data_IF_543286894132
#
_entry.id   IF_543286894132
#
_cell.length_a   1.000
_cell.length_b   1.000
_cell.length_c   1.000
_cell.angle_alpha   90.00
_cell.angle_beta   90.00
_cell.angle_gamma   90.00
#
_symmetry.space_group_name_H-M   'P 1'
#
loop_
_entity.id
_entity.type
_entity.pdbx_description
1 polymer ?
#
# COMPACT_ATOMS: atom_id res chain seq x y z
N UNK A 1 2.91 3.27 1.19
CA UNK A 1 4.25 2.96 1.41
C UNK A 1 4.44 3.99 3.53
N UNK A 2 4.48 5.03 2.89
CA UNK A 2 4.64 5.93 3.74
C UNK A 2 3.98 5.88 5.80
N UNK A 3 3.16 4.54 5.63
CA UNK A 3 2.93 4.29 6.37
C UNK A 3 3.79 2.79 7.59
N UNK A 4 4.51 2.55 6.83
CA UNK A 4 5.47 1.80 7.11
C UNK A 4 7.43 2.32 7.28
N UNK A 5 7.24 3.40 6.51
CA UNK A 5 8.89 4.30 5.95
C UNK A 5 8.69 5.63 6.25
N UNK A 6 9.98 6.28 7.39
CA UNK A 6 9.74 7.53 7.21
C UNK A 6 10.38 8.05 5.89
N UNK A 7 9.48 9.26 5.46
CA UNK A 7 9.38 10.29 4.42
C UNK A 7 9.97 11.31 4.84
N UNK A 8 11.00 11.98 5.08
CA UNK A 8 11.32 14.06 5.43
C UNK A 8 9.93 14.44 4.59
N UNK A 9 9.45 15.57 5.25
CA UNK A 9 8.79 16.51 4.51
C UNK A 9 7.28 16.17 4.22
N UNK A 10 7.30 14.45 4.66
CA UNK A 10 5.76 13.89 4.05
C UNK A 10 4.68 13.67 5.76
N UNK A 11 5.41 14.31 7.08
CA UNK A 11 4.29 14.42 7.89
C UNK A 11 3.05 14.38 7.72
N UNK A 12 2.34 15.38 7.16
CA UNK A 12 0.60 15.31 7.43
C UNK A 12 0.42 14.17 6.59
N UNK A 13 0.71 13.70 5.10
CA UNK A 13 0.63 13.07 4.00
C UNK A 13 1.26 11.61 5.64
N UNK A 14 1.72 10.80 5.90
CA UNK A 14 2.28 10.19 6.39
C UNK A 14 1.44 9.93 7.76
N UNK A 15 1.32 10.76 8.56
CA UNK A 15 0.08 10.99 9.65
C UNK A 15 -0.94 10.00 9.16
N UNK A 16 -1.66 10.86 8.05
CA UNK A 16 -2.85 10.18 7.52
C UNK A 16 -2.66 9.29 7.03
N UNK A 17 -1.73 8.59 6.51
CA UNK A 17 -2.08 6.68 6.07
C UNK A 17 -1.52 5.87 6.85
N UNK A 18 -1.12 6.45 7.92
CA UNK A 18 -0.49 5.56 9.13
C UNK A 18 -1.76 5.53 10.36
N UNK A 19 -2.93 6.74 10.21
CA UNK A 19 -3.58 6.28 10.85
C UNK A 19 -5.03 5.28 10.29
N UNK A 20 -4.73 4.89 8.95
CA UNK A 20 -5.67 4.33 8.01
C UNK A 20 -5.50 2.59 8.39
N UNK A 21 -4.08 2.34 9.21
CA UNK A 21 -3.39 1.21 9.79
C UNK A 21 -4.90 0.76 11.10
N UNK A 22 -4.78 2.03 11.76
CA UNK A 22 -5.20 2.22 13.22
C UNK A 22 -6.59 1.91 12.82
N UNK A 23 -7.25 2.39 12.02
CA UNK A 23 -8.34 2.54 11.60
C UNK A 23 -9.31 0.88 11.29
N UNK A 24 -8.24 0.36 10.56
CA UNK A 24 -8.56 -0.96 9.44
C UNK A 24 -8.61 -2.11 10.99
N UNK A 25 -7.34 -1.84 11.51
CA UNK A 25 -7.36 -3.06 13.23
C UNK A 25 -8.68 -2.87 13.80
N UNK A 26 -8.56 -1.45 14.10
CA UNK A 26 -10.33 -1.27 15.49
C UNK A 26 -11.34 -1.62 14.24
N UNK A 27 -11.88 -1.31 13.34
CA UNK A 27 -12.74 -1.81 12.28
C UNK A 27 -12.85 -3.35 12.04
N UNK A 28 -11.59 -3.71 12.22
CA UNK A 28 -11.52 -5.50 11.59
C UNK A 28 -12.08 -5.92 13.28
N UNK A 29 -11.67 -5.78 14.34
CA UNK A 29 -12.08 -6.18 15.75
C UNK A 29 -13.61 -5.74 15.74
N UNK A 30 -14.11 -4.68 15.54
CA UNK A 30 -15.44 -3.91 16.26
C UNK A 30 -16.60 -5.06 15.22
N UNK A 31 -16.41 -5.03 14.13
CA UNK A 31 -17.18 -5.46 13.14
C UNK A 31 -17.06 -7.10 13.43
N UNK A 32 -15.83 -7.56 13.31
CA UNK A 32 -15.62 -9.34 13.30
C UNK A 32 -16.99 -10.02 13.52
N UNK A 33 -18.04 -9.44 14.82
CA UNK A 33 -19.21 -10.13 15.23
C UNK A 33 -20.05 -10.42 14.00
N UNK A 34 -20.24 -9.41 13.39
CA UNK A 34 -21.49 -8.97 12.07
C UNK A 34 -20.73 -9.62 11.01
N UNK A 35 -19.67 -10.47 11.14
CA UNK A 35 -18.90 -11.04 9.98
C UNK A 35 -18.06 -10.15 8.83
N UNK A 36 -17.72 -9.23 9.00
CA UNK A 36 -17.76 -8.17 8.49
C UNK A 36 -16.44 -7.98 8.47
N UNK A 37 -15.78 -8.20 7.59
CA UNK A 37 -13.72 -7.96 7.17
C UNK A 37 -13.54 -6.66 6.53
N UNK A 38 -12.67 -6.01 7.50
CA UNK A 38 -11.55 -4.71 6.96
C UNK A 38 -10.33 -5.22 6.97
N UNK A 39 -10.00 -5.09 5.54
CA UNK A 39 -8.50 -5.07 5.53
C UNK A 39 -7.95 -3.78 4.50
N UNK A 40 -6.81 -3.70 4.60
CA UNK A 40 -6.16 -2.89 3.62
C UNK A 40 -4.98 -3.13 2.99
N UNK A 41 -4.75 -2.16 1.45
CA UNK A 41 -3.92 -2.69 0.36
C UNK A 41 -3.07 -1.53 0.32
N UNK A 42 -1.66 -1.32 0.59
CA UNK A 42 -0.52 -0.93 0.96
C UNK A 42 -0.14 -0.65 -0.74
N UNK A 43 -0.30 0.08 -1.36
CA UNK A 43 0.00 -0.22 -2.82
C UNK A 43 1.63 0.86 -2.66
N UNK A 44 3.17 0.58 -3.32
CA UNK A 44 4.13 1.05 -3.89
C UNK A 44 4.20 2.23 -4.45
N UNK A 45 5.27 2.25 -5.33
CA UNK A 45 5.20 3.39 -6.24
C UNK A 45 4.57 3.37 -7.37
N UNK A 46 3.51 3.93 -7.79
CA UNK A 46 2.74 3.81 -8.79
C UNK A 46 2.70 5.56 -9.70
N UNK A 47 2.41 5.16 -10.89
CA UNK A 47 1.97 6.33 -11.28
C UNK A 47 0.48 7.15 -11.38
N UNK A 48 0.79 8.04 -10.99
CA UNK A 48 -0.90 8.65 -11.33
C UNK A 48 -0.93 10.13 -10.85
N UNK A 49 -1.79 10.99 -11.60
CA UNK A 49 -1.51 12.59 -11.79
C UNK A 49 -1.24 13.10 -10.62
N UNK A 50 -1.72 12.51 -9.06
CA UNK A 50 -0.86 13.06 -7.96
C UNK A 50 0.73 13.43 -7.88
N UNK A 51 1.37 12.20 -8.46
CA UNK A 51 2.74 11.53 -8.87
C UNK A 51 3.37 12.10 -10.01
N UNK A 52 2.49 12.41 -11.12
CA UNK A 52 3.24 12.26 -12.23
C UNK A 52 4.32 13.40 -12.31
N UNK A 53 4.64 14.38 -11.37
CA UNK A 53 5.91 15.51 -11.47
C UNK A 53 7.26 14.86 -11.04
N UNK A 54 7.30 14.05 -9.88
CA UNK A 54 8.12 12.67 -10.02
C UNK A 54 8.96 11.89 -11.15
N UNK A 55 7.75 11.57 -11.64
CA UNK A 55 7.87 10.49 -13.17
C UNK A 55 8.59 11.43 -13.95
N UNK A 56 8.72 12.64 -13.91
CA UNK A 56 9.34 13.41 -15.02
C UNK A 56 10.93 13.78 -14.56
N UNK A 57 11.16 13.15 -13.66
CA UNK A 57 12.74 13.61 -13.40
C UNK A 57 13.76 11.58 -13.25
N UNK A 58 14.13 11.81 -14.32
CA UNK A 58 14.97 10.54 -14.71
C UNK A 58 15.67 10.38 -13.28
N UNK A 59 16.81 11.23 -12.75
CA UNK A 59 17.67 10.86 -11.84
C UNK A 59 16.64 10.24 -11.05
N UNK A 60 15.67 10.81 -10.27
CA UNK A 60 14.19 10.11 -9.33
C UNK A 60 13.95 8.93 -9.50
N UNK A 61 13.61 8.53 -10.79
CA UNK A 61 13.03 7.26 -11.28
C UNK A 61 14.19 6.31 -11.50
N UNK A 62 15.31 6.87 -11.52
CA UNK A 62 16.23 5.41 -11.50
C UNK A 62 16.58 5.13 -9.98
N UNK A 63 17.03 6.49 -9.05
CA UNK A 63 16.99 5.62 -7.51
C UNK A 63 15.99 5.03 -6.72
N UNK A 64 14.82 5.38 -7.19
CA UNK A 64 13.72 4.45 -7.06
C UNK A 64 13.39 3.36 -7.28
N UNK A 65 13.89 3.07 -8.62
CA UNK A 65 13.87 1.86 -9.22
C UNK A 65 14.88 0.68 -8.71
N UNK A 66 16.18 1.37 -8.21
CA UNK A 66 17.32 0.83 -7.37
C UNK A 66 16.85 0.06 -6.01
N UNK A 67 15.74 0.68 -5.64
CA UNK A 67 15.27 0.46 -4.76
C UNK A 67 14.43 -0.77 -4.40
N UNK A 68 13.17 -0.95 -5.54
CA UNK A 68 12.71 -1.93 -5.84
C UNK A 68 13.11 -3.01 -6.51
N UNK A 69 12.85 -4.39 -5.38
CA UNK A 69 13.41 -5.51 -6.02
C UNK A 69 12.87 -5.94 -7.22
N UNK A 70 12.27 -5.52 -7.93
CA UNK A 70 11.45 -5.76 -9.39
C UNK A 70 11.92 -5.60 -10.49
N UNK A 71 12.49 -4.10 -9.87
CA UNK A 71 13.43 -3.26 -10.81
C UNK A 71 11.93 -2.22 -11.83
N UNK A 72 10.90 -2.36 -11.63
CA UNK A 72 9.69 -1.86 -12.23
C UNK A 72 9.02 -1.14 -11.03
N UNK A 73 8.30 -0.04 -11.90
CA UNK A 73 6.86 0.80 -11.00
C UNK A 73 5.90 -0.07 -11.56
N UNK A 74 4.97 0.08 -10.13
CA UNK A 74 3.66 -0.49 -10.54
C UNK A 74 2.71 0.09 -11.62
N UNK A 75 1.44 -0.75 -12.38
CA UNK A 75 0.65 -0.63 -13.07
C UNK A 75 -0.33 -0.99 -12.05
N UNK A 76 -1.73 -0.18 -12.60
CA UNK A 76 -3.05 -0.01 -11.70
C UNK A 76 -3.68 -1.41 -11.44
N UNK A 77 -3.42 -2.21 -12.66
CA UNK A 77 -3.40 -3.60 -12.66
C UNK A 77 -3.37 -4.74 -11.92
N UNK A 78 -1.82 -3.79 -11.73
CA UNK A 78 -1.46 -5.16 -10.15
C UNK A 78 -2.35 -4.78 -9.26
N UNK A 79 -2.70 -3.98 -8.85
CA UNK A 79 -3.66 -4.12 -7.23
C UNK A 79 -4.74 -4.88 -7.44
N UNK A 80 -5.63 -5.28 -8.88
CA UNK A 80 -6.80 -5.70 -9.22
C UNK A 80 -7.00 -7.37 -8.38
N UNK A 81 -6.07 -8.25 -8.65
CA UNK A 81 -5.88 -9.57 -7.72
C UNK A 81 -5.98 -9.61 -6.25
N UNK A 82 -5.19 -8.50 -5.89
CA UNK A 82 -5.46 -8.37 -3.90
C UNK A 82 -6.85 -7.71 -3.62
N UNK A 83 -7.35 -6.64 -4.51
CA UNK A 83 -8.38 -6.34 -4.69
C UNK A 83 -9.70 -7.44 -4.42
N UNK A 84 -9.60 -7.75 -5.73
CA UNK A 84 -10.53 -9.49 -5.93
C UNK A 84 -10.08 -10.75 -4.93
N UNK A 85 -9.16 -10.20 -4.36
CA UNK A 85 -9.04 -11.50 -3.06
C UNK A 85 -9.79 -11.44 -2.26
N UNK A 86 -9.13 -10.10 -1.51
CA UNK A 86 -9.53 -9.29 -0.27
C UNK A 86 -11.07 -9.21 0.06
N UNK A 87 -11.61 -9.00 -1.32
CA UNK A 87 -13.51 -8.70 -1.39
C UNK A 87 -13.80 -10.19 -1.61
N UNK A 88 -13.31 -11.14 -1.76
CA UNK A 88 -14.11 -12.81 -1.99
C UNK A 88 -13.92 -13.49 -0.69
N UNK A 89 -15.14 -14.71 -1.05
CA UNK A 89 -14.67 -16.14 0.29
C UNK A 89 -13.19 -16.61 0.17
N UNK A 90 -12.33 -16.47 -1.02
CA UNK A 90 -10.89 -16.65 -0.44
C UNK A 90 -10.34 -16.38 0.30
N UNK A 91 -10.44 -15.02 0.89
CA UNK A 91 -9.95 -14.43 2.37
C UNK A 91 -11.01 -14.37 3.21
N UNK A 92 -11.99 -15.26 3.44
CA UNK A 92 -12.68 -15.24 4.24
C UNK A 92 -12.58 -14.97 5.78
N UNK A 93 -11.26 -15.90 6.11
CA UNK A 93 -10.25 -15.74 7.45
C UNK A 93 -9.29 -14.15 7.54
N UNK A 94 -9.14 -13.76 6.75
CA UNK A 94 -8.43 -12.59 6.83
C UNK A 94 -9.38 -11.69 6.79
N UNK A 95 -8.62 -10.42 7.67
CA UNK A 95 -8.88 -9.24 8.51
C UNK A 95 -8.43 -8.71 9.49
N UNK A 96 -8.08 -7.10 9.26
CA UNK A 96 -7.20 -6.10 9.97
C UNK A 96 -5.66 -6.32 9.32
N UNK A 97 -5.87 -6.68 8.62
CA UNK A 97 -4.29 -6.96 7.88
C UNK A 97 -4.23 -5.76 6.47
N UNK A 98 -3.12 -5.59 6.40
CA UNK A 98 -2.67 -4.63 5.25
C UNK A 98 -1.91 -5.23 4.32
N UNK A 99 -1.67 -5.40 2.88
CA UNK A 99 -0.91 -6.32 2.34
C UNK A 99 -0.35 -5.39 1.24
N UNK A 100 0.85 -5.20 1.15
CA UNK A 100 2.02 -4.64 0.32
C UNK A 100 1.77 -5.12 -0.97
N UNK A 101 1.95 -3.97 -1.72
CA UNK A 101 1.99 -4.54 -3.14
C UNK A 101 3.01 -3.11 -3.96
N UNK A 102 4.34 -3.67 -3.75
CA UNK A 102 5.07 -2.56 -3.72
C UNK A 102 6.33 -3.06 -4.80
N UNK A 103 6.22 -4.33 -5.31
CA UNK A 103 7.53 -4.78 -5.54
C UNK A 103 8.79 -5.02 -4.98
N UNK A 104 8.33 -5.58 -3.81
CA UNK A 104 9.21 -6.42 -2.81
C UNK A 104 10.01 -4.88 -1.97
N UNK A 105 9.24 -3.82 -2.43
CA UNK A 105 10.25 -2.54 -1.53
C UNK A 105 10.53 -2.48 -0.32
N UNK A 106 9.30 -3.14 0.74
CA UNK A 106 9.13 -2.92 2.45
C UNK A 106 10.12 -4.15 2.50
N UNK A 107 10.12 -5.06 1.76
CA UNK A 107 11.04 -6.69 2.27
C UNK A 107 12.63 -5.91 1.91
N UNK A 108 12.88 -4.90 1.13
CA UNK A 108 13.98 -4.84 0.90
C UNK A 108 14.90 -3.51 2.33
N UNK A 109 14.17 -3.27 2.89
CA UNK A 109 14.57 -1.97 3.52
C UNK A 109 14.25 -2.38 4.82
#
# INVERSE_FOLDING_TARGET
LTSYVGVPTAVPYSSSKSGLLGMTRALSAEWAKDKIRVNAIAPGYYRTELTEKFYKDENWQLAMLEKIPFGTFGDANDLKGAVIFLSSSASAYITGQCIAIDGGFLASI
#
